data_IF_151766820535
#
_entry.id   IF_151766820535
#
_cell.length_a   1.000
_cell.length_b   1.000
_cell.length_c   1.000
_cell.angle_alpha   90.00
_cell.angle_beta   90.00
_cell.angle_gamma   90.00
#
_symmetry.space_group_name_H-M   'P 1'
#
loop_
_entity.id
_entity.type
_entity.pdbx_description
1 polymer ?
#
# COMPACT_ATOMS: atom_id res chain seq x y z
N UNK A 1 -28.33 28.12 -61.10
CA UNK A 1 -26.72 27.96 -60.67
C UNK A 1 -26.85 29.04 -59.04
N UNK A 2 -27.34 29.63 -58.81
CA UNK A 2 -27.78 30.70 -57.35
C UNK A 2 -28.00 29.17 -56.36
N UNK A 3 -28.99 28.78 -56.56
CA UNK A 3 -29.65 27.93 -55.58
C UNK A 3 -28.49 26.55 -54.85
N UNK A 4 -27.23 26.26 -55.67
CA UNK A 4 -26.64 25.22 -55.84
C UNK A 4 -25.47 25.86 -54.32
N UNK A 5 -24.97 27.68 -54.93
CA UNK A 5 -24.43 28.17 -54.12
C UNK A 5 -25.17 28.52 -52.69
N UNK A 6 -26.05 28.21 -52.17
CA UNK A 6 -26.75 28.31 -51.15
C UNK A 6 -26.23 27.55 -49.97
N UNK A 7 -26.81 26.37 -50.51
CA UNK A 7 -26.64 25.33 -49.70
C UNK A 7 -24.93 24.65 -49.46
N UNK A 8 -24.38 24.97 -50.56
CA UNK A 8 -23.20 24.40 -50.11
C UNK A 8 -22.37 26.08 -48.92
N UNK A 9 -22.86 27.15 -49.46
CA UNK A 9 -22.46 28.01 -48.12
C UNK A 9 -23.65 27.87 -46.73
N UNK A 10 -24.13 27.23 -46.69
CA UNK A 10 -25.30 26.75 -45.60
C UNK A 10 -24.40 25.31 -44.87
N UNK A 11 -23.74 24.56 -45.29
CA UNK A 11 -23.26 23.91 -44.83
C UNK A 11 -22.00 24.07 -44.54
N UNK A 12 -21.10 24.32 -45.39
CA UNK A 12 -19.85 25.04 -44.74
C UNK A 12 -20.08 25.97 -43.63
N UNK A 13 -21.25 26.31 -43.11
CA UNK A 13 -20.93 27.36 -42.19
C UNK A 13 -21.53 26.42 -41.03
N UNK A 14 -22.40 25.02 -40.97
CA UNK A 14 -22.91 24.21 -40.12
C UNK A 14 -21.89 23.44 -39.97
N UNK A 15 -20.67 23.19 -40.82
CA UNK A 15 -19.78 22.36 -40.39
C UNK A 15 -18.89 22.79 -39.59
N UNK A 16 -18.60 24.70 -39.59
CA UNK A 16 -17.91 25.95 -38.82
C UNK A 16 -18.63 25.18 -37.22
N UNK A 17 -19.97 25.52 -37.37
CA UNK A 17 -20.79 25.77 -36.05
C UNK A 17 -20.40 24.33 -35.33
N UNK A 18 -20.28 23.23 -36.33
CA UNK A 18 -20.22 21.93 -35.62
C UNK A 18 -18.35 22.05 -34.67
N UNK A 19 -17.63 21.95 -35.45
CA UNK A 19 -16.08 21.68 -35.09
C UNK A 19 -15.84 22.59 -34.05
N UNK A 20 -16.47 23.94 -33.74
CA UNK A 20 -16.21 25.20 -32.93
C UNK A 20 -17.13 24.20 -31.46
N UNK A 21 -17.97 23.64 -31.85
CA UNK A 21 -18.69 22.64 -30.70
C UNK A 21 -18.03 21.46 -30.03
N UNK A 22 -16.74 21.19 -30.47
CA UNK A 22 -16.20 20.06 -30.31
C UNK A 22 -14.69 20.50 -29.71
N UNK A 23 -14.44 21.40 -29.13
CA UNK A 23 -13.59 22.10 -28.56
C UNK A 23 -13.64 22.79 -27.49
N UNK A 24 -14.73 21.67 -26.68
CA UNK A 24 -14.60 22.46 -24.91
C UNK A 24 -13.21 21.56 -24.46
N UNK A 25 -11.87 21.67 -24.75
CA UNK A 25 -10.81 21.34 -23.53
C UNK A 25 -11.13 22.87 -23.26
N UNK A 26 -12.00 22.96 -22.06
CA UNK A 26 -11.98 23.84 -20.63
C UNK A 26 -10.05 23.62 -20.44
N UNK A 27 -9.03 24.55 -21.03
CA UNK A 27 -7.93 25.15 -20.12
C UNK A 27 -8.61 25.95 -19.28
N UNK A 28 -8.49 25.37 -18.08
CA UNK A 28 -8.81 26.15 -17.10
C UNK A 28 -6.99 26.43 -16.70
N UNK A 29 -6.95 27.82 -17.02
CA UNK A 29 -6.00 28.54 -16.59
C UNK A 29 -5.33 28.98 -15.23
N UNK A 30 -5.13 28.07 -15.21
CA UNK A 30 -4.57 27.71 -13.75
C UNK A 30 -3.26 27.75 -13.54
N UNK A 31 -3.03 28.60 -12.88
CA UNK A 31 -1.16 28.23 -12.48
C UNK A 31 -0.82 28.15 -11.27
N UNK A 32 0.81 27.75 -11.46
CA UNK A 32 1.28 27.25 -9.73
C UNK A 32 1.97 28.43 -9.35
N UNK A 33 1.42 29.28 -7.84
CA UNK A 33 2.70 30.23 -7.54
C UNK A 33 3.55 29.73 -7.71
N UNK A 34 3.98 29.21 -6.17
CA UNK A 34 4.78 28.42 -5.49
C UNK A 34 4.42 27.12 -5.94
N UNK A 35 5.52 25.96 -5.73
CA UNK A 35 5.73 24.19 -6.04
C UNK A 35 7.15 24.10 -4.76
N UNK A 36 6.54 23.32 -3.63
CA UNK A 36 8.43 23.07 -2.78
C UNK A 36 7.55 21.37 -2.66
N UNK A 37 8.72 20.75 -3.35
CA UNK A 37 8.92 19.15 -3.61
C UNK A 37 10.02 18.80 -2.67
N UNK A 38 9.61 17.82 -1.70
CA UNK A 38 10.61 17.46 -0.61
C UNK A 38 10.54 16.00 -1.10
N UNK A 39 11.64 15.19 -1.37
CA UNK A 39 11.51 13.79 -2.06
C UNK A 39 12.70 13.01 -0.45
N UNK A 40 12.34 12.50 0.19
CA UNK A 40 12.67 11.28 1.37
C UNK A 40 13.13 10.40 0.75
N UNK A 41 15.09 9.83 0.66
CA UNK A 41 15.22 8.91 -0.04
C UNK A 41 16.15 8.40 1.69
N UNK A 42 15.46 8.67 2.68
CA UNK A 42 15.85 7.58 4.25
C UNK A 42 15.93 6.46 3.89
N UNK A 43 14.53 5.86 3.47
CA UNK A 43 14.22 4.47 2.93
C UNK A 43 14.18 3.83 2.11
N UNK A 44 13.70 2.63 1.64
CA UNK A 44 13.70 2.15 0.42
C UNK A 44 12.62 2.27 -0.42
N UNK A 45 11.50 2.67 -0.07
CA UNK A 45 10.36 3.39 0.34
C UNK A 45 10.45 5.13 0.24
N UNK A 46 10.73 5.76 -0.99
CA UNK A 46 10.37 6.80 -1.53
C UNK A 46 9.34 7.85 -1.01
N UNK A 47 8.93 8.61 -0.35
CA UNK A 47 8.01 9.55 0.23
C UNK A 47 8.60 10.87 -0.16
N UNK A 48 7.43 11.66 -1.03
CA UNK A 48 7.06 12.53 -1.69
C UNK A 48 6.48 13.57 -1.03
N UNK A 49 6.90 14.33 -0.81
CA UNK A 49 5.47 15.59 -0.55
C UNK A 49 5.80 17.10 -1.45
N UNK A 50 4.66 17.46 -1.75
CA UNK A 50 4.48 18.24 -2.84
C UNK A 50 3.65 19.46 -2.07
N UNK A 51 4.09 20.50 -1.42
CA UNK A 51 3.47 21.76 -0.97
C UNK A 51 2.91 22.37 -2.62
N UNK A 52 1.59 22.87 -3.22
CA UNK A 52 1.49 23.53 -4.22
C UNK A 52 0.68 24.90 -3.60
N UNK A 53 0.89 25.86 -4.11
CA UNK A 53 -0.08 27.11 -3.82
C UNK A 53 -0.42 27.34 -5.45
N UNK A 54 -1.41 27.03 -5.40
CA UNK A 54 -2.69 27.21 -7.21
C UNK A 54 -3.49 28.76 -6.50
N UNK A 55 -3.31 29.06 -8.34
CA UNK A 55 -4.05 30.42 -8.70
C UNK A 55 -4.67 29.81 -9.21
N UNK A 56 -6.16 30.56 -9.48
CA UNK A 56 -7.25 30.52 -11.01
C UNK A 56 -6.85 32.01 -11.43
N UNK A 57 -6.24 31.70 -12.59
CA UNK A 57 -5.92 32.85 -13.55
C UNK A 57 -7.38 33.18 -14.38
N UNK A 58 -7.81 31.92 -14.79
CA UNK A 58 -9.05 32.08 -15.63
C UNK A 58 -10.38 32.73 -15.32
N UNK A 59 -11.19 32.94 -16.52
CA UNK A 59 -12.84 33.45 -15.62
C UNK A 59 -13.74 32.48 -15.42
N UNK A 60 -13.32 31.11 -15.57
CA UNK A 60 -14.67 30.44 -14.74
C UNK A 60 -13.76 29.34 -13.92
N UNK A 61 -14.53 28.74 -12.71
CA UNK A 61 -14.65 28.67 -11.58
C UNK A 61 -13.22 27.11 -11.47
N UNK A 62 -12.60 26.82 -10.98
CA UNK A 62 -11.97 25.81 -10.96
C UNK A 62 -12.78 24.59 -10.04
N UNK A 63 -12.89 23.27 -10.49
CA UNK A 63 -13.15 22.71 -9.46
C UNK A 63 -12.30 21.30 -9.06
N UNK A 64 -11.39 21.11 -10.42
CA UNK A 64 -10.45 20.45 -9.91
C UNK A 64 -8.93 20.67 -10.31
N UNK A 65 -7.87 20.38 -9.98
CA UNK A 65 -6.26 20.13 -10.27
C UNK A 65 -5.70 18.84 -10.71
N UNK A 66 -4.82 18.63 -11.52
CA UNK A 66 -4.20 17.92 -12.62
C UNK A 66 -2.92 17.68 -11.79
N UNK A 67 -2.28 16.91 -11.59
CA UNK A 67 -0.86 16.94 -10.98
C UNK A 67 -0.77 15.74 -12.12
N UNK A 68 0.69 15.69 -13.27
CA UNK A 68 1.31 14.96 -13.81
C UNK A 68 2.07 14.40 -13.32
N UNK A 69 2.39 12.98 -13.70
CA UNK A 69 3.33 12.41 -13.61
C UNK A 69 4.17 12.02 -15.30
N UNK A 70 5.23 11.98 -14.98
CA UNK A 70 5.97 10.66 -15.92
C UNK A 70 5.36 9.42 -16.29
N UNK A 71 5.83 8.59 -17.15
CA UNK A 71 4.79 7.99 -17.83
C UNK A 71 5.42 6.39 -16.71
N UNK A 72 6.95 6.85 -17.05
CA UNK A 72 8.19 5.45 -16.09
C UNK A 72 7.77 5.71 -14.66
N UNK A 73 7.34 7.24 -14.15
CA UNK A 73 7.14 7.04 -12.58
C UNK A 73 5.71 6.73 -12.28
N UNK A 74 4.72 6.59 -12.92
CA UNK A 74 2.99 6.36 -12.47
C UNK A 74 3.16 4.96 -12.02
N UNK A 75 3.98 4.30 -13.06
CA UNK A 75 3.80 2.85 -12.36
C UNK A 75 4.42 2.19 -10.96
N UNK A 76 5.14 3.19 -10.25
CA UNK A 76 5.99 2.59 -9.13
C UNK A 76 5.02 3.64 -8.40
N UNK A 77 4.22 4.46 -8.34
CA UNK A 77 3.41 5.32 -7.47
C UNK A 77 2.44 3.46 -6.77
N UNK A 78 2.53 3.57 -5.36
CA UNK A 78 1.78 2.86 -4.43
C UNK A 78 1.15 3.65 -3.47
N UNK A 79 0.78 4.65 -3.31
CA UNK A 79 -0.32 5.65 -2.92
C UNK A 79 -0.48 7.26 -3.54
N UNK A 80 -1.13 7.29 -3.42
CA UNK A 80 -1.34 8.85 -3.86
C UNK A 80 -2.64 9.77 -2.69
N UNK A 81 -1.91 10.79 -1.72
CA UNK A 81 -3.02 11.07 -1.09
C UNK A 81 -2.61 12.82 -1.50
N UNK A 82 -4.04 13.75 -1.76
CA UNK A 82 -3.98 15.27 -1.51
C UNK A 82 -4.91 15.65 -0.48
N UNK A 83 -4.54 16.80 0.58
CA UNK A 83 -5.16 17.54 1.15
C UNK A 83 -5.11 18.87 0.91
N UNK A 84 -6.50 19.62 1.64
CA UNK A 84 -6.39 21.28 1.22
C UNK A 84 -6.16 21.72 2.37
N UNK A 85 -5.00 22.89 3.08
CA UNK A 85 -4.83 23.44 3.98
C UNK A 85 -5.75 24.55 4.33
N UNK A 86 -6.99 24.44 5.41
CA UNK A 86 -7.85 24.90 5.62
C UNK A 86 -7.37 25.83 7.12
N UNK A 87 -7.30 26.94 7.50
CA UNK A 87 -7.19 27.97 8.47
C UNK A 87 -6.04 28.82 8.34
N UNK A 88 -5.61 29.54 9.39
CA UNK A 88 -4.40 30.39 9.91
C UNK A 88 -3.87 30.25 10.63
N UNK A 89 -2.14 30.24 10.35
CA UNK A 89 -1.27 29.99 11.01
C UNK A 89 -1.19 28.68 12.01
N UNK A 90 -1.77 28.79 13.05
CA UNK A 90 -1.19 27.61 14.19
C UNK A 90 -2.42 27.18 14.74
N UNK A 91 -3.55 27.14 13.71
CA UNK A 91 -4.73 26.32 13.03
C UNK A 91 -4.92 25.66 11.83
N UNK A 92 -3.91 25.35 11.77
CA UNK A 92 -3.89 24.86 10.06
C UNK A 92 -4.33 23.07 10.33
N UNK A 93 -5.64 23.23 9.68
CA UNK A 93 -6.18 21.53 9.19
C UNK A 93 -6.44 21.28 8.07
N UNK A 94 -5.92 19.37 7.91
CA UNK A 94 -5.57 19.47 6.41
C UNK A 94 -6.75 18.20 6.86
N UNK A 95 -7.76 18.51 5.59
CA UNK A 95 -8.71 18.33 5.15
C UNK A 95 -8.33 17.49 3.86
N UNK A 96 -8.81 16.31 3.75
CA UNK A 96 -7.99 14.86 2.83
C UNK A 96 -9.89 15.55 1.26
N UNK A 97 -8.67 14.98 0.03
CA UNK A 97 -9.41 15.90 -0.99
C UNK A 97 -9.45 14.25 -1.42
N UNK A 98 -10.24 14.44 -2.54
CA UNK A 98 -11.03 13.59 -3.16
C UNK A 98 -9.85 12.73 -4.79
N UNK A 99 -9.53 11.59 -4.88
CA UNK A 99 -8.04 12.12 -6.08
C UNK A 99 -8.69 10.41 -6.53
N UNK A 100 -8.52 10.83 -8.45
CA UNK A 100 -8.83 9.81 -9.40
C UNK A 100 -7.49 9.80 -10.44
N UNK A 101 -7.61 8.66 -10.24
CA UNK A 101 -6.41 9.13 -11.76
C UNK A 101 -7.44 9.28 -13.22
N UNK A 102 -6.76 9.97 -14.10
CA UNK A 102 -7.28 10.59 -15.14
C UNK A 102 -6.30 10.52 -16.56
N UNK A 103 -6.72 9.87 -17.67
CA UNK A 103 -5.85 10.06 -19.09
C UNK A 103 -6.49 11.12 -19.84
N UNK A 104 -5.79 12.02 -20.22
CA UNK A 104 -6.08 12.84 -21.36
C UNK A 104 -5.39 12.72 -23.25
N UNK A 105 -6.09 12.38 -23.55
CA UNK A 105 -5.93 11.73 -25.13
C UNK A 105 -4.97 12.46 -25.69
N UNK A 106 -4.53 14.04 -25.51
CA UNK A 106 -3.59 14.37 -25.93
C UNK A 106 -2.61 14.71 -24.88
N UNK A 107 -1.99 14.10 -24.00
CA UNK A 107 -1.19 13.95 -23.13
C UNK A 107 0.85 14.01 -23.69
N UNK A 108 0.77 15.16 -23.13
CA UNK A 108 2.79 15.38 -24.34
C UNK A 108 3.28 14.22 -23.64
N UNK A 109 3.90 13.45 -24.00
CA UNK A 109 5.13 12.50 -24.30
C UNK A 109 4.80 11.51 -23.06
N UNK A 110 3.17 10.65 -23.33
CA UNK A 110 2.69 9.73 -22.42
C UNK A 110 2.56 9.85 -20.83
N UNK A 111 2.20 11.54 -20.63
CA UNK A 111 2.27 11.52 -18.97
C UNK A 111 1.04 11.27 -18.78
N UNK A 112 0.56 10.81 -17.74
CA UNK A 112 -0.65 10.52 -17.48
C UNK A 112 -0.68 11.26 -15.56
N UNK A 113 -2.27 11.40 -15.28
CA UNK A 113 -2.31 12.41 -14.75
C UNK A 113 -3.46 12.00 -13.24
N UNK A 114 -3.50 12.56 -12.50
CA UNK A 114 -4.32 12.18 -11.24
C UNK A 114 -5.04 13.78 -11.29
N UNK A 115 -6.46 13.74 -11.09
CA UNK A 115 -7.49 14.71 -11.11
C UNK A 115 -7.37 14.81 -9.28
N UNK A 116 -7.48 16.31 -8.85
CA UNK A 116 -7.28 16.26 -7.53
C UNK A 116 -9.04 16.63 -7.42
N UNK A 117 -9.94 16.75 -7.20
CA UNK A 117 -10.85 17.45 -6.89
C UNK A 117 -10.80 18.51 -5.54
N UNK A 118 -11.24 19.75 -5.64
CA UNK A 118 -11.79 20.55 -4.68
C UNK A 118 -12.44 20.71 -4.03
N UNK A 119 -12.27 21.23 -2.23
CA UNK A 119 -13.96 21.06 -1.36
C UNK A 119 -14.45 22.02 -2.19
N UNK A 120 -14.13 23.60 -2.48
CA UNK A 120 -14.93 24.51 -2.86
C UNK A 120 -14.10 24.71 -4.48
N UNK A 121 -15.00 25.69 -4.75
CA UNK A 121 -14.85 26.17 -6.35
C UNK A 121 -13.47 27.51 -6.39
N UNK A 122 -12.23 26.99 -6.97
CA UNK A 122 -11.47 27.77 -7.08
C UNK A 122 -11.94 29.37 -7.76
N UNK A 123 -12.38 30.50 -7.56
CA UNK A 123 -12.63 31.65 -7.72
C UNK A 123 -11.39 32.49 -8.76
N UNK A 124 -11.65 32.85 -9.99
CA UNK A 124 -11.31 33.94 -10.24
C UNK A 124 -9.85 34.92 -9.66
N UNK A 125 -8.79 35.14 -9.64
CA UNK A 125 -7.61 35.38 -8.58
C UNK A 125 -7.46 34.65 -7.06
N UNK A 126 -8.38 33.51 -6.88
CA UNK A 126 -8.32 32.91 -5.43
C UNK A 126 -7.46 31.97 -5.72
N UNK A 127 -6.61 32.13 -4.38
CA UNK A 127 -5.57 31.02 -4.12
C UNK A 127 -5.96 29.96 -3.23
N UNK A 128 -5.78 28.76 -3.46
CA UNK A 128 -5.84 27.66 -2.83
C UNK A 128 -4.13 26.97 -2.24
N UNK A 129 -3.92 26.11 -1.07
CA UNK A 129 -3.32 25.41 -0.70
C UNK A 129 -3.34 23.90 -0.97
N UNK A 130 -2.38 23.21 -1.17
CA UNK A 130 -2.73 21.72 -1.69
C UNK A 130 -1.49 20.68 -0.68
N UNK A 131 -1.82 20.12 -0.41
CA UNK A 131 -0.66 19.51 0.43
C UNK A 131 -0.66 18.37 -0.32
N UNK A 132 0.28 17.46 -0.97
CA UNK A 132 -0.12 16.58 -2.04
C UNK A 132 1.30 14.93 -1.41
N UNK A 133 1.03 13.90 -0.92
CA UNK A 133 1.77 13.17 -1.04
C UNK A 133 1.86 11.89 -1.61
N UNK A 134 2.77 11.60 -2.42
CA UNK A 134 3.07 10.21 -3.45
C UNK A 134 4.26 9.55 -2.60
N UNK A 135 3.92 7.86 -2.51
CA UNK A 135 4.69 6.75 -2.29
C UNK A 135 5.32 6.26 -3.57
N UNK A 136 6.56 6.38 -3.49
CA UNK A 136 7.26 5.37 -4.69
C UNK A 136 7.62 4.27 -4.13
N UNK A 137 7.69 3.21 -4.62
CA UNK A 137 8.44 1.82 -4.77
C UNK A 137 9.06 1.41 -5.50
N UNK A 138 10.05 0.64 -4.90
CA UNK A 138 11.28 -0.13 -6.75
C UNK A 138 11.88 1.46 -7.43
N UNK A 139 11.70 2.15 -7.04
CA UNK A 139 12.42 3.05 -7.89
C UNK A 139 13.95 3.55 -7.82
N UNK A 140 14.29 2.76 -6.43
CA UNK A 140 15.67 2.82 -6.19
C UNK A 140 16.30 1.91 -6.74
N UNK A 141 17.25 2.17 -7.80
CA UNK A 141 18.38 0.91 -8.52
C UNK A 141 19.86 0.80 -7.94
N UNK A 142 20.11 -0.54 -7.37
CA UNK A 142 21.46 -0.72 -6.63
C UNK A 142 22.52 -0.70 -8.15
N UNK A 143 22.96 0.18 -8.19
CA UNK A 143 24.36 0.42 -8.70
C UNK A 143 25.92 0.58 -7.84
N UNK A 144 26.62 -0.72 -7.71
CA UNK A 144 26.61 -1.68 -8.42
C UNK A 144 25.65 -2.46 -8.12
N UNK A 145 25.16 -3.29 -9.40
CA UNK A 145 23.99 -3.90 -8.93
C UNK A 145 24.28 -5.54 -8.24
N UNK A 146 25.32 -5.51 -7.67
CA UNK A 146 25.97 -6.86 -6.85
C UNK A 146 27.46 -6.08 -5.89
N UNK A 147 27.41 -6.48 -4.73
CA UNK A 147 28.30 -5.83 -3.64
C UNK A 147 28.49 -7.70 -3.18
N UNK A 148 29.75 -7.97 -2.98
CA UNK A 148 30.33 -8.46 -1.78
C UNK A 148 30.02 -7.81 -0.21
N UNK A 149 30.53 -8.75 0.66
CA UNK A 149 30.01 -8.79 2.20
C UNK A 149 30.18 -7.92 2.61
N UNK A 150 31.33 -7.23 2.46
CA UNK A 150 32.16 -5.83 3.37
C UNK A 150 31.79 -4.51 2.60
N UNK A 151 30.98 -4.61 1.44
CA UNK A 151 30.72 -3.32 0.63
C UNK A 151 29.50 -2.98 0.90
N UNK A 152 29.36 -1.32 1.10
CA UNK A 152 28.42 -0.48 0.93
C UNK A 152 27.47 -0.58 -0.19
N UNK A 153 26.55 -0.34 -0.23
CA UNK A 153 25.54 -0.22 -1.01
C UNK A 153 24.97 1.42 -1.30
N UNK A 154 25.29 1.14 -2.69
CA UNK A 154 25.21 2.25 -3.59
C UNK A 154 23.93 1.89 -4.43
N UNK A 155 22.95 3.34 -4.52
CA UNK A 155 21.88 3.19 -5.29
C UNK A 155 21.45 4.59 -5.84
N UNK A 156 21.49 4.48 -7.44
CA UNK A 156 20.67 5.34 -8.14
C UNK A 156 18.89 5.77 -8.12
N UNK A 157 18.43 6.96 -8.04
CA UNK A 157 17.35 7.36 -8.00
C UNK A 157 17.43 7.85 -8.84
N UNK A 158 16.20 8.24 -9.84
CA UNK A 158 15.84 8.96 -11.21
C UNK A 158 14.78 9.63 -11.26
N UNK A 159 15.13 10.95 -11.17
CA UNK A 159 14.07 11.98 -10.91
C UNK A 159 14.30 13.66 -12.19
N UNK A 160 13.50 14.64 -11.35
CA UNK A 160 13.24 15.56 -12.24
C UNK A 160 13.54 16.61 -11.16
N UNK A 161 14.71 17.55 -11.23
CA UNK A 161 14.96 19.16 -11.01
C UNK A 161 13.93 19.70 -10.74
N UNK A 162 12.89 20.19 -11.73
CA UNK A 162 11.72 20.86 -11.47
C UNK A 162 10.32 19.83 -11.78
N UNK A 163 9.81 20.10 -10.84
CA UNK A 163 8.13 19.61 -11.32
C UNK A 163 7.80 19.83 -12.09
N UNK A 164 6.97 18.31 -12.92
CA UNK A 164 6.19 18.10 -14.25
C UNK A 164 5.44 18.67 -14.12
N UNK A 165 4.50 19.32 -14.42
CA UNK A 165 3.26 19.97 -14.01
C UNK A 165 2.57 20.35 -15.44
N UNK A 166 1.48 20.37 -15.71
CA UNK A 166 0.69 20.76 -17.33
C UNK A 166 0.18 21.95 -17.10
N UNK A 167 0.30 22.67 -15.90
CA UNK A 167 0.16 24.43 -15.50
C UNK A 167 1.73 24.87 -15.25
N UNK A 168 2.08 26.38 -15.32
CA UNK A 168 2.76 27.09 -15.87
C UNK A 168 3.23 27.27 -14.29
N UNK A 169 4.08 27.32 -13.71
CA UNK A 169 4.70 27.09 -12.41
C UNK A 169 6.05 28.71 -12.41
N UNK A 170 5.33 30.08 -11.22
CA UNK A 170 5.99 30.90 -10.85
C UNK A 170 7.57 30.33 -10.62
N UNK A 171 7.06 30.08 -9.21
CA UNK A 171 8.63 29.41 -8.56
C UNK A 171 8.31 28.02 -8.02
N UNK A 172 9.65 27.56 -8.36
CA UNK A 172 9.38 26.05 -7.42
C UNK A 172 10.93 25.83 -6.91
N UNK A 173 11.07 24.87 -6.14
CA UNK A 173 11.98 24.24 -5.10
C UNK A 173 11.85 22.89 -4.89
N UNK A 174 13.34 22.53 -5.58
CA UNK A 174 13.40 20.17 -4.85
C UNK A 174 14.07 20.38 -4.00
N UNK A 175 13.32 19.69 -2.93
CA UNK A 175 14.32 19.15 -1.57
C UNK A 175 14.74 17.76 -1.75
N UNK A 176 15.71 17.31 -1.98
CA UNK A 176 16.28 15.51 -1.78
C UNK A 176 16.60 15.63 -0.70
N UNK A 177 16.25 14.74 0.66
CA UNK A 177 17.09 13.94 1.23
C UNK A 177 17.51 12.68 1.32
N UNK A 178 18.96 12.45 1.48
CA UNK A 178 19.54 11.38 1.59
C UNK A 178 19.85 10.80 2.94
N UNK A 179 20.15 9.40 3.36
CA UNK A 179 20.64 8.71 4.70
C UNK A 179 21.48 9.17 4.95
N UNK A 180 22.59 9.07 4.14
CA UNK A 180 23.51 9.59 4.82
C UNK A 180 24.47 10.56 3.86
N UNK A 181 25.26 11.38 4.74
CA UNK A 181 26.10 12.46 4.01
C UNK A 181 26.73 11.82 2.89
N UNK A 182 27.14 10.40 2.52
CA UNK A 182 27.91 9.95 1.29
C UNK A 182 26.94 9.89 -0.31
N UNK A 183 27.12 10.81 -0.78
CA UNK A 183 26.54 11.26 -2.31
C UNK A 183 27.76 10.88 -3.17
N UNK A 184 28.10 10.28 -3.98
CA UNK A 184 28.79 9.50 -4.87
C UNK A 184 28.96 10.84 -6.16
N UNK A 185 27.75 10.95 -6.73
CA UNK A 185 27.15 11.83 -8.00
C UNK A 185 26.50 12.34 -7.79
N UNK A 186 25.94 13.18 -8.41
CA UNK A 186 24.57 13.79 -8.71
C UNK A 186 24.44 14.97 -9.94
N UNK A 187 23.45 14.96 -10.48
CA UNK A 187 23.19 15.92 -12.07
C UNK A 187 23.18 17.39 -11.31
N UNK A 188 24.25 18.08 -12.00
CA UNK A 188 24.43 19.67 -11.52
C UNK A 188 23.15 20.93 -12.68
N UNK A 189 22.22 20.95 -12.12
CA UNK A 189 21.59 21.97 -12.64
C UNK A 189 21.10 23.28 -11.88
N UNK A 190 21.89 23.96 -12.70
CA UNK A 190 21.56 25.52 -11.84
C UNK A 190 20.43 26.34 -11.57
N UNK A 191 20.01 26.48 -10.45
CA UNK A 191 21.00 27.00 -9.43
C UNK A 191 20.90 25.16 -8.30
N UNK A 192 21.81 24.69 -8.10
CA UNK A 192 21.40 23.03 -7.02
C UNK A 192 22.80 23.69 -6.23
N UNK A 193 22.46 22.84 -4.47
CA UNK A 193 23.40 23.22 -3.36
C UNK A 193 23.42 21.99 -2.90
N UNK A 194 24.25 21.51 -2.57
CA UNK A 194 24.34 20.33 -1.00
C UNK A 194 24.58 20.61 0.05
N UNK A 195 23.96 20.70 0.78
CA UNK A 195 24.49 20.81 2.56
C UNK A 195 24.39 19.44 3.08
N UNK A 196 24.91 19.14 4.06
CA UNK A 196 24.90 17.86 4.61
C UNK A 196 24.38 16.34 3.89
N UNK A 197 23.07 16.15 4.01
CA UNK A 197 22.44 14.98 3.55
C UNK A 197 21.03 15.82 2.88
N UNK A 198 20.81 16.89 2.66
CA UNK A 198 20.28 17.39 1.46
C UNK A 198 20.83 18.17 0.33
N UNK A 199 20.27 17.78 -0.65
CA UNK A 199 20.36 18.41 -1.74
C UNK A 199 18.99 19.69 -2.43
N UNK A 200 19.38 20.34 -2.89
CA UNK A 200 18.40 21.67 -2.81
C UNK A 200 18.57 22.13 -4.69
N UNK A 201 17.96 21.55 -5.47
CA UNK A 201 17.39 22.07 -6.45
C UNK A 201 16.56 23.32 -6.73
N UNK A 202 17.18 24.33 -7.23
CA UNK A 202 16.18 25.98 -7.09
C UNK A 202 16.83 26.85 -6.21
N UNK A 203 16.01 27.80 -6.17
CA UNK A 203 14.55 28.12 -7.21
C UNK A 203 15.07 28.33 -8.17
N UNK A 204 14.25 27.95 -8.98
CA UNK A 204 13.60 28.24 -10.06
C UNK A 204 12.17 29.03 -10.67
N UNK A 205 12.64 30.09 -11.00
CA UNK A 205 11.47 31.17 -11.47
C UNK A 205 10.71 30.68 -13.14
N UNK A 206 9.72 30.51 -13.39
CA UNK A 206 8.56 31.27 -14.82
C UNK A 206 9.19 29.93 -15.22
N UNK A 207 9.06 28.66 -15.24
CA UNK A 207 8.88 27.45 -15.67
C UNK A 207 7.40 26.97 -16.52
N UNK A 208 7.54 27.39 -18.03
CA UNK A 208 6.62 26.47 -18.91
C UNK A 208 5.73 25.47 -18.51
N UNK A 209 4.52 24.94 -18.87
CA UNK A 209 3.93 23.44 -18.40
C UNK A 209 4.59 22.51 -19.01
N UNK A 210 4.44 21.42 -18.76
CA UNK A 210 5.60 20.06 -19.18
C UNK A 210 7.11 20.47 -19.75
N UNK A 211 7.56 21.48 -18.71
CA UNK A 211 9.06 21.22 -18.68
C UNK A 211 9.88 20.25 -17.64
N UNK A 212 10.69 19.68 -17.88
CA UNK A 212 11.38 18.42 -16.95
C UNK A 212 12.28 18.64 -17.67
N UNK A 213 13.43 18.27 -16.14
CA UNK A 213 14.90 18.73 -16.41
C UNK A 213 15.42 17.10 -15.34
N UNK A 214 15.67 16.08 -16.04
CA UNK A 214 16.21 15.49 -15.61
C UNK A 214 17.16 15.07 -14.57
N UNK A 215 17.36 14.46 -13.63
CA UNK A 215 18.18 14.33 -12.83
C UNK A 215 18.38 13.07 -12.57
N UNK A 216 20.07 12.78 -12.15
CA UNK A 216 20.33 11.02 -11.25
C UNK A 216 21.28 11.55 -9.66
N UNK A 217 20.76 11.02 -8.91
CA UNK A 217 21.30 11.06 -7.97
C UNK A 217 21.76 9.80 -7.46
N UNK A 218 23.02 9.43 -6.83
CA UNK A 218 23.92 8.76 -6.56
C UNK A 218 24.94 8.54 -5.32
N UNK A 219 24.14 7.47 -4.24
CA UNK A 219 24.23 7.68 -3.10
C UNK A 219 24.40 6.08 -2.41
N UNK A 220 24.68 6.45 -0.95
CA UNK A 220 24.85 5.28 -0.18
C UNK A 220 23.93 5.43 0.29
N UNK A 221 23.24 3.98 0.29
CA UNK A 221 22.03 3.61 1.72
C UNK A 221 22.27 2.14 1.35
N UNK A 222 22.39 1.95 3.38
CA UNK A 222 22.74 0.31 3.75
C UNK A 222 21.37 0.28 4.24
N UNK A 223 20.50 0.58 4.43
CA UNK A 223 19.22 0.55 4.87
C UNK A 223 18.61 -1.20 4.23
N UNK A 224 18.31 -2.06 4.69
CA UNK A 224 18.05 -3.10 4.16
C UNK A 224 16.67 -3.31 3.22
N UNK A 225 16.35 -3.57 2.28
CA UNK A 225 15.05 -3.50 1.03
C UNK A 225 14.49 -4.01 1.44
N UNK A 226 13.12 -4.27 2.22
CA UNK A 226 12.68 -5.03 2.78
C UNK A 226 11.55 -5.02 1.86
N UNK A 227 10.97 -6.46 0.98
CA UNK A 227 10.14 -6.37 0.18
C UNK A 227 9.07 -7.70 0.04
N UNK A 228 8.10 -7.85 0.25
CA UNK A 228 7.28 -9.28 0.34
C UNK A 228 6.56 -9.10 -0.71
N UNK A 229 7.51 -10.19 -1.24
CA UNK A 229 6.90 -10.17 -3.04
C UNK A 229 5.07 -11.04 -2.68
N UNK A 230 4.99 -11.71 -1.90
CA UNK A 230 3.49 -12.62 -1.34
C UNK A 230 3.25 -11.96 0.10
N UNK A 231 2.38 -11.78 0.62
CA UNK A 231 1.60 -11.77 1.56
C UNK A 231 0.46 -12.29 1.89
N UNK A 232 0.04 -13.43 2.40
CA UNK A 232 -1.69 -13.65 2.44
C UNK A 232 -1.49 -13.74 4.36
N UNK A 233 -2.36 -12.95 4.60
CA UNK A 233 -3.15 -13.11 5.70
C UNK A 233 -4.24 -13.86 6.05
N UNK A 234 -4.82 -14.95 6.79
CA UNK A 234 -5.66 -15.55 7.12
C UNK A 234 -6.43 -15.24 8.76
N UNK A 235 -7.63 -14.51 8.77
CA UNK A 235 -8.39 -14.00 9.82
C UNK A 235 -9.23 -14.58 10.03
N UNK A 236 -8.87 -15.68 11.31
CA UNK A 236 -10.11 -16.70 11.33
C UNK A 236 -11.19 -16.45 12.63
N UNK A 237 -12.16 -15.79 12.43
CA UNK A 237 -12.98 -15.48 13.85
C UNK A 237 -13.95 -16.48 14.31
N UNK A 238 -13.71 -16.63 15.60
CA UNK A 238 -14.38 -17.63 16.18
C UNK A 238 -15.44 -16.87 17.13
N UNK A 239 -16.66 -17.24 16.97
CA UNK A 239 -17.50 -16.52 18.34
C UNK A 239 -17.51 -17.67 19.55
N UNK A 240 -17.00 -18.22 19.63
CA UNK A 240 -16.51 -18.97 20.83
C UNK A 240 -15.28 -17.97 21.93
N UNK A 241 -14.61 -17.28 21.12
CA UNK A 241 -14.15 -15.96 21.74
C UNK A 241 -12.50 -15.71 21.74
N UNK A 242 -12.43 -16.27 20.10
CA UNK A 242 -10.81 -15.75 19.72
C UNK A 242 -11.02 -15.55 18.26
N UNK A 243 -9.60 -14.68 17.78
CA UNK A 243 -9.75 -14.40 16.64
C UNK A 243 -8.01 -15.17 16.45
N UNK A 244 -8.15 -15.94 15.28
CA UNK A 244 -6.99 -17.15 15.08
C UNK A 244 -6.21 -16.24 13.80
N UNK A 245 -5.17 -15.54 13.59
CA UNK A 245 -4.24 -14.24 12.67
C UNK A 245 -3.46 -15.59 12.34
N UNK A 246 -3.37 -15.98 10.90
CA UNK A 246 -2.23 -16.49 10.10
C UNK A 246 -1.23 -15.96 9.16
N UNK A 247 -0.01 -15.24 8.92
CA UNK A 247 0.82 -14.64 8.11
C UNK A 247 1.68 -15.35 7.60
N UNK A 248 1.66 -15.48 6.19
CA UNK A 248 2.52 -16.64 5.46
C UNK A 248 2.93 -14.89 4.87
N UNK A 249 4.62 -15.03 4.87
CA UNK A 249 5.44 -14.14 4.18
C UNK A 249 6.38 -14.92 3.24
N UNK A 250 6.48 -14.31 1.98
CA UNK A 250 7.28 -14.41 0.73
C UNK A 250 8.35 -12.97 1.22
N UNK A 251 9.50 -13.38 1.50
CA UNK A 251 10.06 -12.17 2.11
C UNK A 251 11.56 -12.09 1.35
N UNK A 252 12.15 -11.14 0.65
CA UNK A 252 13.25 -10.63 -0.19
C UNK A 252 14.37 -9.75 0.07
N UNK A 253 15.22 -10.00 -0.10
CA UNK A 253 16.28 -8.49 0.17
C UNK A 253 16.39 -8.01 -1.47
N UNK A 254 15.37 -6.82 -1.49
CA UNK A 254 15.58 -6.23 -2.95
C UNK A 254 16.63 -5.51 -3.59
N UNK A 255 17.86 -5.20 -2.48
CA UNK A 255 18.82 -4.76 -2.71
C UNK A 255 20.20 -4.64 -3.65
N UNK A 256 21.44 -4.69 -3.07
CA UNK A 256 22.26 -4.88 -4.45
C UNK A 256 22.48 -6.22 -4.01
N UNK A 257 22.67 -7.36 -4.97
CA UNK A 257 23.09 -8.34 -4.91
C UNK A 257 24.09 -9.04 -3.92
N UNK A 258 24.01 -10.08 -3.33
CA UNK A 258 25.23 -10.89 -2.86
C UNK A 258 25.96 -11.34 -3.94
N UNK A 259 27.37 -10.85 -3.92
CA UNK A 259 28.08 -11.01 -5.05
C UNK A 259 29.71 -12.13 -4.29
N UNK A 260 30.11 -12.86 -4.43
CA UNK A 260 31.12 -14.15 -3.87
C UNK A 260 30.73 -14.98 -3.16
N UNK A 261 31.84 -14.85 -1.81
CA UNK A 261 31.16 -16.56 -0.69
C UNK A 261 31.07 -15.40 0.52
N UNK A 262 29.34 -16.26 0.81
CA UNK A 262 29.35 -15.36 2.85
C UNK A 262 30.47 -16.24 3.22
N UNK A 263 31.06 -15.37 4.37
CA UNK A 263 31.93 -15.53 5.48
C UNK A 263 31.41 -15.36 6.61
N UNK A 264 31.17 -16.46 7.53
CA UNK A 264 30.65 -16.33 8.87
C UNK A 264 31.52 -15.51 9.61
N UNK A 265 32.70 -15.74 9.37
CA UNK A 265 33.67 -15.03 10.42
C UNK A 265 33.91 -13.63 9.97
N UNK A 266 33.99 -13.03 8.85
CA UNK A 266 33.41 -12.01 8.55
C UNK A 266 32.31 -11.44 9.09
N UNK A 267 31.22 -11.48 8.86
CA UNK A 267 29.93 -11.18 9.41
C UNK A 267 30.10 -11.20 10.53
N UNK A 268 30.32 -11.68 11.76
CA UNK A 268 30.69 -11.77 12.94
C UNK A 268 31.74 -10.89 13.50
N UNK A 269 32.94 -10.83 13.13
CA UNK A 269 33.98 -10.43 13.63
C UNK A 269 34.04 -8.67 13.56
N UNK A 270 33.84 -8.49 12.23
CA UNK A 270 33.80 -6.69 11.07
C UNK A 270 32.27 -6.26 11.84
N UNK A 271 32.27 -5.58 13.18
CA UNK A 271 30.81 -4.64 13.02
C UNK A 271 30.43 -3.76 11.86
N UNK A 272 31.28 -3.61 10.83
CA UNK A 272 30.53 -2.97 9.75
C UNK A 272 30.18 -3.97 8.56
N UNK A 273 30.93 -5.40 8.54
CA UNK A 273 30.64 -6.46 7.14
C UNK A 273 28.84 -7.04 7.18
N UNK A 274 28.14 -6.86 6.21
CA UNK A 274 26.84 -7.45 6.10
C UNK A 274 25.56 -5.93 6.63
N UNK A 275 26.20 -4.59 6.58
CA UNK A 275 25.71 -3.32 6.75
C UNK A 275 24.32 -3.01 6.19
N UNK A 276 24.34 -3.79 4.68
CA UNK A 276 23.23 -3.64 4.20
C UNK A 276 21.91 -4.65 4.30
N UNK A 277 22.56 -6.04 5.45
CA UNK A 277 21.77 -7.30 5.49
C UNK A 277 20.93 -6.68 6.44
N UNK A 278 19.54 -7.98 6.73
CA UNK A 278 19.31 -8.03 7.82
C UNK A 278 19.41 -9.15 8.51
N UNK A 279 19.73 -8.33 9.72
CA UNK A 279 19.71 -9.03 11.44
C UNK A 279 18.03 -9.11 11.99
N UNK A 280 17.81 -8.19 12.05
CA UNK A 280 16.04 -8.56 12.77
C UNK A 280 15.49 -7.78 11.78
N UNK A 281 13.86 -8.34 11.69
CA UNK A 281 12.77 -7.84 11.42
C UNK A 281 12.26 -7.30 12.80
N UNK A 282 11.28 -6.84 12.53
CA UNK A 282 10.19 -6.04 13.69
C UNK A 282 9.37 -5.90 13.56
N UNK A 283 8.30 -7.11 13.60
CA UNK A 283 6.72 -6.73 13.32
C UNK A 283 5.82 -5.92 14.40
N UNK A 284 4.88 -5.20 14.23
CA UNK A 284 4.17 -4.51 15.01
C UNK A 284 3.02 -5.14 15.04
N UNK A 285 2.49 -5.63 16.38
CA UNK A 285 1.35 -6.75 16.16
C UNK A 285 0.41 -5.64 16.91
N UNK A 286 -1.30 -6.59 17.04
CA UNK A 286 -1.75 -5.54 17.93
C UNK A 286 -1.61 -5.72 19.66
N UNK A 287 -2.38 -5.28 20.23
CA UNK A 287 -2.36 -5.40 22.18
C UNK A 287 -2.61 -7.09 21.97
N UNK A 288 -2.29 -7.24 23.08
CA UNK A 288 -2.90 -8.47 24.28
C UNK A 288 -2.75 -9.64 23.08
N UNK A 289 -2.08 -9.78 22.25
CA UNK A 289 -1.41 -10.75 21.65
C UNK A 289 -1.19 -12.14 22.26
N UNK A 290 -1.48 -12.76 22.00
CA UNK A 290 -1.17 -14.79 22.69
C UNK A 290 -0.72 -15.81 21.78
N UNK A 291 -0.44 -16.51 22.16
CA UNK A 291 -0.41 -18.12 21.26
C UNK A 291 0.86 -17.80 20.59
N UNK A 292 1.52 -16.42 20.23
CA UNK A 292 2.19 -16.17 19.05
C UNK A 292 3.14 -17.64 18.72
N UNK A 293 3.67 -17.52 17.42
CA UNK A 293 4.17 -18.55 16.84
C UNK A 293 5.05 -18.37 15.70
N UNK A 294 6.02 -18.98 15.52
CA UNK A 294 7.22 -17.80 14.27
C UNK A 294 7.79 -19.47 13.61
N UNK A 295 7.48 -19.61 12.79
CA UNK A 295 7.96 -21.04 12.11
C UNK A 295 8.03 -20.81 10.68
N UNK A 296 9.28 -21.64 9.97
CA UNK A 296 9.06 -21.75 8.46
C UNK A 296 8.11 -23.22 7.64
N UNK A 297 9.05 -23.62 6.57
CA UNK A 297 8.95 -24.98 6.09
C UNK A 297 9.21 -25.96 6.86
N UNK A 298 10.40 -26.00 7.36
CA UNK A 298 11.13 -26.94 8.14
C UNK A 298 10.60 -27.40 9.76
N UNK A 299 9.81 -26.17 10.16
CA UNK A 299 9.68 -26.25 11.77
C UNK A 299 9.79 -24.74 11.96
N UNK A 300 9.76 -24.80 13.32
CA UNK A 300 9.51 -24.12 14.55
C UNK A 300 11.05 -22.94 14.54
N UNK A 301 10.70 -21.79 14.43
CA UNK A 301 12.25 -20.92 14.81
C UNK A 301 12.27 -20.34 15.87
N UNK A 302 13.74 -20.62 16.88
CA UNK A 302 13.39 -19.99 18.49
C UNK A 302 13.89 -18.66 18.34
N UNK A 303 14.33 -17.86 17.48
CA UNK A 303 15.16 -17.04 17.21
C UNK A 303 14.32 -15.52 16.98
N UNK A 304 13.06 -15.46 18.33
CA UNK A 304 12.38 -14.49 17.83
C UNK A 304 12.04 -14.26 19.50
N UNK A 305 11.70 -12.97 19.91
CA UNK A 305 11.66 -11.95 21.19
C UNK A 305 10.56 -10.81 21.23
N UNK A 306 9.28 -11.61 21.67
CA UNK A 306 7.97 -10.88 21.59
C UNK A 306 7.89 -10.01 22.95
N UNK A 307 7.62 -9.00 22.58
CA UNK A 307 8.04 -7.46 23.75
C UNK A 307 5.82 -6.99 23.72
N UNK A 308 5.20 -7.44 24.54
CA UNK A 308 3.65 -6.93 24.69
C UNK A 308 3.42 -5.98 25.94
N UNK A 309 3.06 -4.44 24.94
CA UNK A 309 2.68 -3.15 25.63
C UNK A 309 0.87 -3.21 25.23
N UNK A 310 0.47 -2.32 26.46
CA UNK A 310 -0.96 -2.59 26.56
C UNK A 310 -1.49 -1.35 24.71
N UNK A 311 -0.92 -0.89 24.72
CA UNK A 311 -0.93 -0.25 23.09
C UNK A 311 -0.59 -1.11 22.25
N UNK A 312 0.32 -1.91 21.88
CA UNK A 312 0.60 -2.77 20.67
C UNK A 312 1.91 -3.67 21.10
N UNK A 313 1.99 -4.85 20.65
CA UNK A 313 3.11 -5.92 20.72
C UNK A 313 4.20 -5.29 19.83
N UNK A 314 5.61 -6.02 19.82
CA UNK A 314 6.55 -5.73 19.07
C UNK A 314 7.19 -7.28 19.24
N UNK A 315 7.07 -7.88 17.77
CA UNK A 315 7.56 -8.92 17.84
C UNK A 315 9.10 -9.03 16.61
N UNK A 316 10.26 -9.47 17.46
CA UNK A 316 11.58 -9.16 16.34
C UNK A 316 11.74 -10.62 16.54
N UNK A 317 12.16 -10.69 15.10
CA UNK A 317 12.40 -11.92 14.61
C UNK A 317 13.57 -11.90 13.80
N UNK A 318 14.14 -13.15 13.85
CA UNK A 318 15.74 -13.34 13.05
C UNK A 318 15.48 -14.37 12.71
N UNK A 319 15.77 -14.35 11.01
CA UNK A 319 15.65 -15.65 10.29
C UNK A 319 16.71 -16.58 9.90
N UNK A 320 16.45 -17.45 10.05
CA UNK A 320 17.83 -18.47 10.58
C UNK A 320 19.52 -18.38 10.18
N UNK A 321 19.10 -17.96 8.89
CA UNK A 321 20.40 -16.75 8.22
C UNK A 321 20.39 -15.31 7.92
N UNK A 322 21.32 -14.39 8.27
CA UNK A 322 21.21 -13.40 7.76
C UNK A 322 20.45 -12.47 6.44
N UNK A 323 19.60 -11.84 5.88
CA UNK A 323 19.34 -12.15 4.50
C UNK A 323 20.23 -10.86 3.58
N UNK A 324 21.35 -11.24 3.07
CA UNK A 324 21.70 -10.59 1.82
C UNK A 324 20.84 -9.76 0.90
N UNK A 325 21.62 -9.06 -0.30
CA UNK A 325 20.40 -8.79 -1.01
C UNK A 325 20.67 -9.89 -2.08
N UNK A 326 19.12 -10.09 -2.84
CA UNK A 326 18.59 -11.42 -3.31
C UNK A 326 18.26 -12.53 -2.77
N UNK A 327 18.65 -12.60 -2.00
CA UNK A 327 18.33 -13.69 -1.10
C UNK A 327 16.87 -13.44 -0.53
N UNK A 328 15.67 -14.81 -0.36
CA UNK A 328 14.78 -14.80 0.32
C UNK A 328 14.51 -15.85 1.49
N UNK A 329 13.56 -15.34 2.30
CA UNK A 329 12.92 -16.07 3.03
C UNK A 329 11.66 -16.38 3.62
N UNK A 330 11.03 -17.28 3.41
CA UNK A 330 9.58 -17.83 3.49
C UNK A 330 9.66 -18.53 5.10
N UNK A 331 8.41 -17.47 6.29
CA UNK A 331 8.00 -18.10 7.17
C UNK A 331 7.05 -17.71 7.52
N UNK A 332 6.28 -18.08 8.83
CA UNK A 332 4.98 -17.91 9.46
C UNK A 332 4.80 -17.63 10.59
N UNK A 333 4.05 -16.06 10.72
CA UNK A 333 4.29 -15.92 11.89
C UNK A 333 2.27 -15.85 12.12
N UNK A 334 2.09 -16.24 12.92
CA UNK A 334 0.78 -16.31 13.80
C UNK A 334 0.55 -16.22 15.13
N UNK A 335 -0.92 -15.71 15.41
CA UNK A 335 -1.31 -15.29 17.18
C UNK A 335 -2.88 -15.64 16.74
N UNK A 336 -3.29 -15.45 18.44
CA UNK A 336 -4.29 -15.27 19.03
C UNK A 336 -4.72 -13.85 19.01
N UNK A 337 -6.18 -13.40 19.27
CA UNK A 337 -6.48 -12.05 19.83
C UNK A 337 -7.78 -12.22 20.37
N UNK A 338 -7.82 -11.93 21.54
CA UNK A 338 -9.78 -11.72 22.21
C UNK A 338 -10.60 -11.16 21.01
N UNK A 339 -11.66 -11.67 20.98
CA UNK A 339 -12.62 -11.31 20.12
C UNK A 339 -13.16 -10.35 20.13
N UNK A 340 -13.27 -9.43 21.38
CA UNK A 340 -14.27 -8.18 22.10
C UNK A 340 -13.26 -7.51 21.14
N UNK A 341 -11.62 -7.30 21.33
CA UNK A 341 -11.42 -5.90 21.04
C UNK A 341 -12.02 -5.60 19.33
N UNK A 342 -12.38 -6.80 18.54
CA UNK A 342 -12.10 -6.44 17.45
C UNK A 342 -13.50 -6.98 16.55
N UNK A 343 -14.09 -7.54 17.16
CA UNK A 343 -15.71 -7.55 16.45
C UNK A 343 -16.88 -6.97 17.17
N UNK A 344 -17.57 -6.18 16.54
CA UNK A 344 -18.09 -5.14 17.10
C UNK A 344 -19.79 -5.43 16.27
N UNK A 345 -20.90 -4.93 17.44
CA UNK A 345 -22.22 -4.92 16.52
C UNK A 345 -22.64 -3.60 15.80
N UNK A 346 -22.91 -3.39 14.59
CA UNK A 346 -23.54 -1.99 14.53
C UNK A 346 -25.13 -1.93 14.72
N UNK A 347 -25.76 -0.71 14.63
CA UNK A 347 -26.85 -0.44 14.91
C UNK A 347 -28.08 -1.20 14.51
N UNK A 348 -28.05 -1.74 13.32
CA UNK A 348 -28.86 -2.43 12.20
C UNK A 348 -28.56 -3.88 12.81
N UNK A 349 -27.96 -4.26 13.54
CA UNK A 349 -27.92 -6.09 13.77
C UNK A 349 -26.54 -6.40 13.69
N UNK A 350 -26.02 -6.16 12.70
CA UNK A 350 -24.96 -7.22 11.79
C UNK A 350 -23.82 -6.96 12.97
N UNK A 351 -22.87 -8.07 12.78
CA UNK A 351 -21.11 -7.90 13.27
C UNK A 351 -20.68 -7.69 12.32
N UNK A 352 -19.41 -6.91 12.86
CA UNK A 352 -18.36 -5.99 11.58
C UNK A 352 -17.29 -6.61 12.41
N UNK A 353 -15.81 -7.15 11.72
CA UNK A 353 -14.75 -7.33 12.04
C UNK A 353 -14.07 -6.00 11.55
N UNK A 354 -13.31 -5.55 12.59
CA UNK A 354 -12.91 -4.30 12.79
C UNK A 354 -11.02 -4.55 12.84
N UNK A 355 -10.31 -4.48 11.43
CA UNK A 355 -8.92 -5.02 11.77
C UNK A 355 -7.89 -3.99 10.57
N UNK A 356 -6.60 -3.98 11.27
CA UNK A 356 -5.57 -3.44 10.31
C UNK A 356 -5.15 -3.67 8.79
N UNK A 357 -5.20 -2.91 7.77
CA UNK A 357 -5.18 -3.61 6.41
C UNK A 357 -3.70 -3.90 6.17
N UNK A 358 -2.88 -3.43 6.29
CA UNK A 358 -1.09 -3.25 6.16
C UNK A 358 -0.54 -4.21 6.51
N UNK A 359 0.59 -4.29 6.01
CA UNK A 359 1.96 -5.38 6.46
C UNK A 359 2.07 -4.84 7.74
N UNK A 360 2.47 -5.35 8.67
CA UNK A 360 2.70 -5.06 10.22
C UNK A 360 4.38 -5.03 10.46
N UNK A 361 5.34 -5.56 9.57
CA UNK A 361 6.53 -5.73 9.43
C UNK A 361 7.31 -3.90 8.87
N UNK A 362 8.05 -3.82 10.03
CA UNK A 362 8.36 -2.05 9.64
C UNK A 362 9.00 -1.79 8.20
N UNK A 363 9.03 -0.59 7.76
CA UNK A 363 9.43 0.04 6.95
C UNK A 363 9.61 -1.53 5.62
N UNK A 364 8.72 -2.19 5.41
CA UNK A 364 7.93 -3.08 4.27
C UNK A 364 7.30 -2.95 2.97
N UNK A 365 7.90 -2.93 2.02
CA UNK A 365 6.74 -3.20 1.08
C UNK A 365 6.26 -4.71 0.13
N UNK A 366 5.18 -4.68 0.21
CA UNK A 366 4.39 -6.08 -0.15
C UNK A 366 4.22 -5.82 -1.79
N UNK A 367 4.31 -7.01 -2.23
CA UNK A 367 3.98 -6.70 -4.00
C UNK A 367 2.27 -7.15 -4.13
N UNK A 368 1.90 -8.32 -3.47
CA UNK A 368 1.09 -8.32 -3.19
C UNK A 368 0.55 -9.27 -1.99
N UNK A 369 -0.56 -8.36 -1.71
CA UNK A 369 -1.36 -8.76 0.04
C UNK A 369 -2.51 -9.06 -0.44
N UNK A 370 -2.86 -10.09 0.19
CA UNK A 370 -4.15 -11.27 -0.02
C UNK A 370 -4.56 -11.15 1.38
N UNK A 371 -5.99 -10.09 1.76
CA UNK A 371 -5.97 -10.89 2.83
C UNK A 371 -7.20 -11.86 3.02
N UNK A 372 -7.74 -12.62 3.40
CA UNK A 372 -8.57 -13.80 3.62
C UNK A 372 -9.64 -14.01 5.15
N UNK A 373 -10.92 -13.08 5.31
CA UNK A 373 -11.33 -13.53 6.33
C UNK A 373 -12.51 -14.17 6.42
N UNK A 374 -12.06 -15.29 7.14
CA UNK A 374 -12.47 -16.30 7.72
C UNK A 374 -13.73 -16.11 8.46
N UNK A 375 -14.77 -16.14 8.20
CA UNK A 375 -16.17 -16.10 8.44
C UNK A 375 -16.61 -17.10 9.48
N UNK A 376 -17.19 -17.45 10.57
CA UNK A 376 -18.14 -18.68 11.36
C UNK A 376 -19.04 -19.25 10.45
N UNK A 377 -19.31 -20.62 10.52
CA UNK A 377 -20.41 -21.36 9.56
C UNK A 377 -21.90 -20.08 9.73
N UNK A 378 -22.57 -20.47 8.68
CA UNK A 378 -23.74 -19.89 8.91
C UNK A 378 -23.91 -18.17 8.73
N UNK A 379 -22.79 -17.77 8.39
CA UNK A 379 -22.96 -16.67 8.39
C UNK A 379 -23.23 -16.03 6.78
N UNK A 380 -23.88 -14.82 7.16
CA UNK A 380 -24.88 -14.48 5.42
C UNK A 380 -24.30 -13.04 4.81
N UNK A 381 -24.28 -12.45 3.36
CA UNK A 381 -24.57 -11.26 3.77
C UNK A 381 -22.69 -10.33 3.91
N UNK A 382 -21.98 -11.38 3.53
CA UNK A 382 -20.77 -10.35 4.10
C UNK A 382 -20.46 -9.34 2.81
N UNK A 383 -19.83 -8.13 3.43
CA UNK A 383 -19.44 -6.73 3.02
C UNK A 383 -18.46 -6.17 3.65
N UNK A 384 -17.05 -6.63 2.66
CA UNK A 384 -15.79 -5.67 2.78
C UNK A 384 -15.82 -3.93 2.69
N UNK A 385 -15.71 -2.66 3.31
CA UNK A 385 -15.63 -1.91 3.60
C UNK A 385 -13.86 -0.92 4.22
N UNK A 386 -13.30 -0.95 2.70
CA UNK A 386 -12.04 -0.30 3.00
C UNK A 386 -11.66 1.25 2.19
N UNK A 387 -10.70 1.61 3.13
CA UNK A 387 -10.76 3.02 2.33
C UNK A 387 -10.06 3.64 1.27
N UNK A 388 -9.70 2.50 0.10
CA UNK A 388 -9.26 2.67 -0.98
C UNK A 388 -9.90 1.23 -2.19
N UNK A 389 -9.21 1.60 -3.23
CA UNK A 389 -9.37 0.46 -4.22
C UNK A 389 -9.01 -0.68 -3.73
N UNK A 390 -9.35 -1.92 -4.14
CA UNK A 390 -9.34 -3.25 -3.75
C UNK A 390 -9.57 -4.18 -4.63
N UNK A 391 -9.60 -5.65 -4.82
CA UNK A 391 -10.04 -6.87 -5.74
C UNK A 391 -10.76 -7.07 -4.50
N UNK A 392 -11.86 -8.03 -4.59
CA UNK A 392 -12.75 -8.42 -3.92
C UNK A 392 -13.71 -9.47 -4.31
N UNK A 393 -13.75 -10.47 -3.74
CA UNK A 393 -14.38 -11.77 -4.19
C UNK A 393 -14.53 -12.97 -3.11
N UNK A 394 -15.90 -13.71 -3.25
CA UNK A 394 -16.17 -15.01 -2.15
C UNK A 394 -15.28 -15.81 -2.17
N UNK A 395 -14.93 -16.92 -1.07
CA UNK A 395 -14.63 -18.25 -1.35
C UNK A 395 -14.87 -18.98 -0.28
N UNK A 396 -14.77 -20.39 -0.75
CA UNK A 396 -15.28 -21.19 1.01
C UNK A 396 -14.59 -22.12 1.21
N UNK A 397 -14.55 -21.91 2.71
CA UNK A 397 -12.86 -22.81 2.73
C UNK A 397 -13.90 -24.35 3.95
N UNK A 398 -13.52 -25.00 4.21
CA UNK A 398 -13.66 -26.11 5.25
C UNK A 398 -12.40 -26.60 6.40
N UNK A 399 -12.78 -26.55 7.73
CA UNK A 399 -12.40 -26.61 8.63
C UNK A 399 -12.87 -27.73 9.41
N UNK A 400 -12.28 -27.84 10.86
CA UNK A 400 -12.76 -28.83 11.53
C UNK A 400 -14.18 -28.45 12.27
N UNK A 401 -14.77 -29.40 11.56
CA UNK A 401 -16.34 -29.56 12.68
C UNK A 401 -17.14 -28.51 11.63
N UNK A 402 -16.81 -28.25 10.18
CA UNK A 402 -17.82 -27.32 9.21
C UNK A 402 -18.75 -28.63 8.69
N UNK A 403 -19.78 -28.29 8.19
CA UNK A 403 -20.60 -29.31 7.68
C UNK A 403 -21.15 -28.76 6.03
N UNK A 404 -21.30 -27.31 6.28
CA UNK A 404 -21.68 -26.60 4.81
C UNK A 404 -20.43 -25.92 4.06
N UNK A 405 -19.27 -25.28 5.24
CA UNK A 405 -18.53 -24.84 4.75
C UNK A 405 -18.49 -23.18 5.64
N UNK A 406 -16.90 -22.73 5.51
CA UNK A 406 -17.11 -21.08 5.92
C UNK A 406 -17.34 -20.57 4.99
N UNK A 407 -18.08 -19.22 4.65
CA UNK A 407 -17.72 -17.95 3.93
C UNK A 407 -16.35 -17.14 4.18
N UNK A 408 -15.44 -17.35 3.16
CA UNK A 408 -14.02 -16.70 3.16
C UNK A 408 -14.20 -15.02 2.22
N UNK A 409 -13.89 -13.95 3.03
CA UNK A 409 -14.29 -12.80 2.26
C UNK A 409 -12.45 -12.50 1.93
N UNK A 410 -12.32 -12.63 0.49
CA UNK A 410 -10.95 -12.72 -0.03
C UNK A 410 -10.84 -10.59 -0.30
N UNK A 411 -10.00 -9.98 -0.05
CA UNK A 411 -9.06 -8.63 -0.43
C UNK A 411 -8.32 -8.97 -0.84
N UNK A 412 -7.87 -8.11 -2.07
CA UNK A 412 -6.22 -8.23 -3.07
C UNK A 412 -5.79 -6.71 -3.02
N UNK A 413 -4.51 -6.49 -2.80
CA UNK A 413 -4.32 -5.64 -3.39
C UNK A 413 -2.83 -5.60 -3.69
N UNK A 414 -2.46 -4.99 -4.64
CA UNK A 414 -1.14 -4.54 -4.91
C UNK A 414 -0.08 -3.42 -4.64
N UNK A 415 1.28 -3.44 -4.72
CA UNK A 415 1.90 -2.33 -4.61
C UNK A 415 1.75 -1.51 -3.07
N UNK A 416 1.43 -2.44 -2.01
CA UNK A 416 1.00 -2.33 -0.88
C UNK A 416 2.48 -1.68 0.40
N UNK A 417 2.17 0.11 1.29
CA UNK A 417 3.13 0.75 2.04
C UNK A 417 2.81 0.67 3.13
N UNK A 418 3.61 1.15 4.00
CA UNK A 418 3.03 1.26 5.35
C UNK A 418 1.88 2.24 5.39
N UNK A 419 1.86 3.13 4.52
CA UNK A 419 0.82 4.12 5.10
C UNK A 419 -0.86 3.36 4.49
N UNK A 420 -0.73 2.49 4.05
CA UNK A 420 -1.50 1.44 3.93
C UNK A 420 -2.23 0.88 5.45
N UNK A 421 -1.53 0.94 6.20
CA UNK A 421 -2.15 0.56 7.58
C UNK A 421 -2.88 1.50 7.95
N UNK A 422 -3.88 1.35 7.72
CA UNK A 422 -5.48 1.43 7.83
C UNK A 422 -6.61 0.46 8.57
N UNK A 423 -7.35 1.22 9.37
CA UNK A 423 -8.71 -0.28 9.40
C UNK A 423 -9.52 -0.58 8.62
N UNK A 424 -9.90 -1.55 8.50
CA UNK A 424 -10.75 -1.86 7.22
C UNK A 424 -12.14 -2.92 7.93
N UNK A 425 -13.08 -3.05 7.65
CA UNK A 425 -14.41 -3.24 8.33
C UNK A 425 -14.83 -4.38 7.25
N UNK A 426 -15.32 -5.57 7.78
CA UNK A 426 -16.10 -6.59 6.93
C UNK A 426 -17.28 -7.23 8.14
N UNK A 427 -18.50 -6.82 6.75
CA UNK A 427 -19.82 -6.75 7.91
C UNK A 427 -20.64 -8.17 7.55
N UNK A 428 -21.12 -9.03 8.49
CA UNK A 428 -21.80 -10.18 8.02
C UNK A 428 -22.87 -10.04 8.71
N UNK A 429 -24.31 -10.92 8.58
CA UNK A 429 -25.38 -11.32 9.62
C UNK A 429 -24.78 -12.64 10.16
N UNK A 430 -25.08 -13.17 11.47
CA UNK A 430 -24.99 -14.38 12.18
C UNK A 430 -26.20 -14.56 13.05
N UNK A 431 -26.67 -15.53 12.87
CA UNK A 431 -27.91 -15.70 14.15
C UNK A 431 -27.28 -16.41 15.15
N UNK A 432 -26.60 -16.90 16.24
CA UNK A 432 -26.19 -17.17 17.42
C UNK A 432 -27.10 -19.09 17.49
N UNK A 433 -28.12 -19.48 16.95
CA UNK A 433 -28.53 -20.58 17.11
C UNK A 433 -27.52 -21.47 16.20
N UNK A 434 -26.91 -20.83 15.08
CA UNK A 434 -25.72 -22.19 14.29
C UNK A 434 -24.72 -22.32 15.30
N UNK A 435 -24.12 -21.48 16.73
CA UNK A 435 -23.72 -21.94 17.32
C UNK A 435 -23.40 -23.17 18.21
N UNK A 436 -25.00 -23.74 18.15
CA UNK A 436 -25.39 -25.19 18.32
C UNK A 436 -24.93 -26.18 17.64
N UNK A 437 -25.12 -25.76 16.26
CA UNK A 437 -24.86 -26.92 16.04
C UNK A 437 -23.73 -28.27 15.45
N UNK A 438 -22.12 -27.31 15.40
CA UNK A 438 -20.99 -27.95 15.98
C UNK A 438 -21.01 -28.84 17.04
N UNK A 439 -21.46 -28.45 18.99
CA UNK A 439 -21.96 -29.18 19.03
C UNK A 439 -22.85 -30.57 19.14
N UNK A 440 -24.24 -30.19 18.74
CA UNK A 440 -25.21 -30.99 18.68
C UNK A 440 -24.31 -32.12 17.55
N UNK A 441 -23.61 -31.99 16.55
CA UNK A 441 -23.15 -32.78 15.58
C UNK A 441 -22.05 -33.74 16.15
N UNK A 442 -21.39 -33.34 17.48
CA UNK A 442 -20.48 -34.22 17.85
C UNK A 442 -21.55 -35.33 18.80
N UNK A 443 -22.41 -34.45 19.29
CA UNK A 443 -23.23 -35.32 20.38
C UNK A 443 -23.56 -35.93 19.24
N UNK A 444 -24.49 -35.96 18.10
CA UNK A 444 -24.82 -36.70 17.56
C UNK A 444 -24.19 -38.21 17.20
N UNK A 445 -23.10 -37.54 16.93
CA UNK A 445 -21.93 -38.77 16.24
C UNK A 445 -22.06 -39.59 17.19
N UNK A 446 -21.94 -38.84 18.68
CA UNK A 446 -21.40 -40.30 19.84
C UNK A 446 -22.73 -41.20 19.84
N UNK A 447 -24.14 -40.06 19.73
CA UNK A 447 -25.04 -41.26 20.39
C UNK A 447 -25.72 -41.81 19.30
N UNK A 448 -25.67 -42.00 18.02
CA UNK A 448 -25.36 -43.20 17.04
C UNK A 448 -24.67 -44.52 17.04
N UNK A 449 -23.48 -43.61 17.38
CA UNK A 449 -22.18 -45.12 17.77
C UNK A 449 -22.76 -46.33 19.13
N UNK A 450 -23.44 -45.69 19.78
CA UNK A 450 -23.74 -46.18 21.32
C UNK A 450 -24.83 -46.84 20.75
N UNK A 451 -26.34 -46.38 19.80
CA UNK A 451 -27.16 -47.01 19.41
C UNK A 451 -26.89 -47.45 18.50
N UNK A 452 -25.87 -47.83 17.59
CA UNK A 452 -25.11 -48.78 16.63
C UNK A 452 -24.55 -50.12 17.78
N UNK A 453 -24.10 -49.76 18.65
CA UNK A 453 -23.63 -51.08 19.68
C UNK A 453 -24.33 -51.57 20.30
N UNK A 454 -25.50 -51.01 21.09
CA UNK A 454 -26.44 -51.60 21.42
C UNK A 454 -27.48 -52.16 20.26
N UNK A 455 -27.74 -51.68 19.01
CA UNK A 455 -28.31 -52.37 17.82
C UNK A 455 -27.70 -53.78 18.01
N UNK A 456 -26.10 -53.74 17.00
CA UNK A 456 -25.17 -54.57 17.03
C UNK A 456 -25.77 -55.46 18.16
N UNK A 457 -25.26 -55.66 19.88
CA UNK A 457 -26.05 -56.70 20.45
C UNK A 457 -27.35 -57.75 20.67
N UNK A 458 -28.00 -57.05 20.29
CA UNK A 458 -29.29 -56.88 20.39
C UNK A 458 -30.00 -58.08 18.95
N UNK A 459 -28.69 -58.21 17.99
CA UNK A 459 -29.47 -58.72 16.84
C UNK A 459 -28.48 -60.07 17.00
N UNK A 460 -29.14 -61.23 16.57
CA UNK A 460 -28.96 -62.37 17.04
C UNK A 460 -28.53 -62.75 15.21
N UNK A 461 -27.13 -63.46 15.08
CA UNK A 461 -26.74 -63.71 13.79
C UNK A 461 -26.45 -65.28 13.92
N UNK A 462 -27.34 -66.53 14.95
CA UNK A 462 -27.24 -67.60 14.50
C UNK A 462 -28.12 -67.91 13.76
N UNK A 463 -27.80 -68.87 13.09
CA UNK A 463 -28.42 -69.68 12.00
C UNK A 463 -28.75 -70.98 12.42
N UNK A 464 -28.56 -71.31 13.58
CA UNK A 464 -29.16 -72.40 14.35
C UNK A 464 -29.62 -72.62 15.51
N UNK A 465 -30.75 -71.52 15.96
CA UNK A 465 -31.40 -71.67 17.72
C UNK A 465 -31.51 -73.04 18.51
N UNK A 466 -30.41 -73.03 19.38
CA UNK A 466 -30.11 -74.43 20.08
C UNK A 466 -31.26 -74.10 21.12
#
# INVERSE_FOLDING_TARGET
>A
MEALLRVRLTLVLFFFVHLSLLSRTSSQEIQIVNAERRIDLTSHIIKVFVTLKVENSGTSPALEILFAFPPTLVDHVALFKAAATVGKRKKKTYVPLDVKPTELPNAPNGTKYFSISLLNPLSKGETATLEVLYILTRSLEPFPAEISQSESQLVYVRDSAILLSPYHVKQQITLIKTPSTRVESFTVVAPSNRAGTELKYGPYDDRPPYSYSPILVHFENNNPFSVVEELEREVEISHWGSIQITERYKLVHAGARHKGVFSRVEYQQRGGSGSSSFRHLLARLPPRVHSVYYRDEIGNISSSHLRTDFRKSELEIEPRYPLFGGWKATFVIGYGLPLEDFLFESPDGRRYLNFTYGCPLTETVVDKLTIKVVLPEGSKDPTAMVPFPVEQHLETKYSYLDVVGRTVVVIEKRNVVPEHNVAFQVYYNFNPIFMLAEPLMLASAFFLFFVASVSYLNVDFSIHKK
#
